data_IF_274193062911
#
_entry.id   IF_274193062911
#
_cell.length_a   1.000
_cell.length_b   1.000
_cell.length_c   1.000
_cell.angle_alpha   90.00
_cell.angle_beta   90.00
_cell.angle_gamma   90.00
#
_symmetry.space_group_name_H-M   'P 1'
#
loop_
_entity.id
_entity.type
_entity.pdbx_description
1 polymer ?
#
# COMPACT_ATOMS: atom_id res chain seq x y z
N UNK A 1 -8.23 10.98 4.39
CA UNK A 1 -7.38 10.72 5.81
C UNK A 1 -6.52 8.84 5.59
N UNK A 2 -5.94 8.99 6.31
CA UNK A 2 -5.12 7.23 5.97
C UNK A 2 -5.51 6.98 7.24
N UNK A 3 -6.96 5.32 6.94
CA UNK A 3 -6.69 4.84 8.22
C UNK A 3 -5.90 4.06 9.29
N UNK A 4 -6.31 4.03 10.47
CA UNK A 4 -5.75 3.41 11.24
C UNK A 4 -4.98 2.23 10.94
N UNK A 5 -6.04 0.98 10.12
CA UNK A 5 -5.49 -0.16 9.79
C UNK A 5 -4.44 -0.40 8.85
N UNK A 6 -4.73 1.02 7.84
CA UNK A 6 -3.09 1.29 6.63
C UNK A 6 -2.66 1.27 7.35
N UNK A 7 -2.62 2.54 8.54
CA UNK A 7 -1.33 2.66 8.79
C UNK A 7 -0.48 1.86 9.51
N UNK A 8 -1.18 0.90 9.93
CA UNK A 8 -0.51 -0.60 10.66
C UNK A 8 0.13 -1.33 9.76
N UNK A 9 -0.60 -1.46 8.47
CA UNK A 9 -0.16 -1.85 7.55
C UNK A 9 1.16 -1.63 6.91
N UNK A 10 1.18 -0.22 6.77
CA UNK A 10 2.57 0.55 6.30
C UNK A 10 3.49 0.24 7.89
N UNK A 11 3.00 0.36 8.97
CA UNK A 11 4.27 -0.16 10.18
C UNK A 11 5.05 -1.55 10.03
N UNK A 12 4.27 -2.52 9.57
CA UNK A 12 4.36 -3.89 9.55
C UNK A 12 4.91 -4.30 8.56
N UNK A 13 4.48 -3.28 6.65
CA UNK A 13 5.41 -3.58 5.73
C UNK A 13 6.96 -3.33 5.98
N UNK A 14 7.09 -2.06 6.33
CA UNK A 14 8.32 -1.65 6.47
C UNK A 14 9.10 -2.14 7.59
N UNK A 15 8.61 -2.51 8.52
CA UNK A 15 9.48 -3.28 9.55
C UNK A 15 9.93 -4.65 8.97
N UNK A 16 9.04 -5.73 7.66
CA UNK A 16 9.16 -6.76 6.67
C UNK A 16 10.41 -6.38 5.79
N UNK A 17 10.84 -5.22 5.71
CA UNK A 17 12.08 -4.90 4.74
C UNK A 17 13.26 -5.46 5.88
N UNK A 18 13.48 -4.98 6.83
CA UNK A 18 14.64 -5.52 7.74
C UNK A 18 14.30 -6.87 8.22
N UNK A 19 13.44 -7.04 8.52
CA UNK A 19 13.08 -8.56 9.32
C UNK A 19 12.05 -9.87 9.35
N UNK A 20 12.23 -10.75 8.03
CA UNK A 20 11.20 -11.21 7.33
C UNK A 20 10.10 -11.85 8.64
N UNK A 21 8.77 -11.81 8.15
CA UNK A 21 7.67 -12.75 9.23
C UNK A 21 7.71 -11.79 10.29
N UNK A 22 7.90 -10.26 10.51
CA UNK A 22 7.21 -9.40 11.04
C UNK A 22 5.64 -9.15 11.16
N UNK A 23 5.54 -9.29 12.37
CA UNK A 23 3.74 -9.35 12.43
C UNK A 23 3.33 -8.08 14.06
N UNK A 24 4.25 -8.09 14.65
CA UNK A 24 4.40 -7.20 15.49
C UNK A 24 5.49 -5.83 15.55
N UNK A 25 4.98 -5.00 16.18
CA UNK A 25 5.89 -3.73 16.55
C UNK A 25 5.77 -3.23 17.73
N UNK A 26 6.53 -3.08 18.24
CA UNK A 26 6.28 -2.25 19.67
C UNK A 26 7.08 -1.32 19.97
N UNK A 27 6.30 0.49 20.06
CA UNK A 27 6.44 1.58 20.24
C UNK A 27 6.25 1.89 21.85
N UNK A 28 7.56 2.43 22.43
CA UNK A 28 7.28 2.95 23.98
C UNK A 28 7.28 4.76 23.66
N UNK A 29 6.30 5.18 24.47
CA UNK A 29 6.05 6.64 24.49
C UNK A 29 6.57 7.18 25.79
N UNK A 30 7.45 8.32 26.19
CA UNK A 30 8.36 8.72 27.56
C UNK A 30 7.59 10.57 27.26
N UNK A 31 6.30 10.53 26.98
CA UNK A 31 5.62 12.06 26.87
C UNK A 31 6.21 12.98 26.39
N UNK A 32 7.38 13.30 25.52
CA UNK A 32 7.92 14.14 25.01
C UNK A 32 8.88 13.20 23.78
N UNK A 33 9.50 11.93 23.84
CA UNK A 33 10.29 10.88 22.93
C UNK A 33 9.41 9.89 22.97
N UNK A 34 9.59 9.03 21.31
CA UNK A 34 9.23 7.89 21.75
C UNK A 34 10.66 7.02 20.92
N UNK A 35 10.41 6.03 21.38
CA UNK A 35 11.32 5.10 20.65
C UNK A 35 10.70 3.55 20.13
N UNK A 36 10.79 3.50 19.26
CA UNK A 36 11.39 1.85 18.83
C UNK A 36 11.92 0.96 19.55
N UNK A 37 10.93 0.07 20.54
CA UNK A 37 11.32 -0.92 21.64
C UNK A 37 11.47 -2.38 20.85
N UNK A 38 10.69 -3.12 20.21
CA UNK A 38 10.53 -4.08 19.60
C UNK A 38 10.16 -4.41 18.02
N UNK A 39 10.68 -5.38 17.45
CA UNK A 39 10.22 -5.85 16.24
C UNK A 39 10.10 -7.17 16.15
N UNK A 40 9.34 -7.95 15.78
CA UNK A 40 9.20 -9.08 15.82
C UNK A 40 7.86 -10.15 15.52
N UNK A 41 7.22 -11.39 15.84
CA UNK A 41 6.51 -12.34 15.59
C UNK A 41 6.23 -12.22 16.87
N UNK A 42 4.56 -12.52 17.14
CA UNK A 42 3.65 -12.50 18.29
C UNK A 42 4.08 -13.79 19.02
N UNK A 43 4.75 -14.81 19.13
CA UNK A 43 5.07 -15.54 19.40
C UNK A 43 6.75 -16.41 19.98
N UNK A 44 7.38 -15.65 18.84
CA UNK A 44 8.98 -16.34 19.09
C UNK A 44 9.96 -15.09 18.48
N UNK A 45 11.36 -15.37 19.46
CA UNK A 45 12.46 -14.07 19.04
C UNK A 45 12.62 -14.46 17.77
N UNK A 46 12.13 -13.40 17.08
CA UNK A 46 12.91 -13.29 15.42
C UNK A 46 14.11 -13.38 15.19
N UNK A 47 14.52 -13.91 14.52
CA UNK A 47 16.50 -14.29 14.59
C UNK A 47 16.38 -12.84 13.63
N UNK A 48 17.18 -11.85 13.72
CA UNK A 48 17.57 -11.15 13.34
C UNK A 48 18.16 -11.39 12.25
N UNK A 49 18.33 -11.27 10.93
CA UNK A 49 19.13 -11.25 9.72
C UNK A 49 20.14 -10.57 9.66
N UNK A 50 19.97 -9.46 10.55
CA UNK A 50 21.07 -8.41 10.96
C UNK A 50 21.28 -8.28 12.19
N UNK A 51 22.42 -8.16 12.78
CA UNK A 51 22.04 -7.89 14.19
C UNK A 51 21.82 -6.27 14.58
N UNK A 52 21.64 -5.72 13.62
CA UNK A 52 21.15 -4.28 13.92
C UNK A 52 20.70 -4.28 12.66
N UNK A 53 19.18 -3.05 12.94
CA UNK A 53 18.35 -2.78 12.20
C UNK A 53 18.96 -1.66 11.52
N UNK A 54 19.02 -1.75 10.01
CA UNK A 54 19.36 -0.68 9.28
C UNK A 54 18.55 0.71 9.62
N UNK A 55 19.76 1.85 10.41
CA UNK A 55 19.70 3.26 10.74
C UNK A 55 18.55 3.52 10.09
N UNK A 56 18.32 3.52 8.69
CA UNK A 56 17.06 4.42 8.00
C UNK A 56 16.04 3.22 7.80
N UNK A 57 15.82 2.11 7.71
CA UNK A 57 14.93 1.47 8.13
C UNK A 57 14.25 1.87 9.29
N UNK A 58 14.99 1.59 10.58
CA UNK A 58 14.74 1.72 11.83
C UNK A 58 13.60 3.12 12.07
N UNK A 59 14.37 4.13 11.19
CA UNK A 59 13.54 5.62 11.43
C UNK A 59 12.41 5.79 10.61
N UNK A 60 12.31 4.87 9.41
CA UNK A 60 10.98 5.07 8.51
C UNK A 60 10.18 3.75 9.24
N UNK A 61 10.88 2.73 9.94
CA UNK A 61 9.80 2.17 10.48
C UNK A 61 8.85 3.20 12.21
N UNK A 62 10.01 3.63 12.68
CA UNK A 62 9.27 4.79 13.76
C UNK A 62 8.43 5.58 13.34
N UNK A 63 8.90 6.68 12.03
CA UNK A 63 7.94 7.51 11.19
C UNK A 63 6.27 7.13 11.03
N UNK A 64 6.28 5.44 10.42
CA UNK A 64 5.19 4.75 10.28
C UNK A 64 4.18 4.79 11.78
N UNK A 65 4.90 4.08 12.51
CA UNK A 65 4.47 4.01 13.82
C UNK A 65 4.01 5.28 14.54
N UNK A 66 4.83 6.62 14.19
CA UNK A 66 4.22 7.68 14.76
C UNK A 66 2.70 8.16 14.25
N UNK A 67 2.64 7.79 12.55
CA UNK A 67 1.82 8.02 12.06
C UNK A 67 0.64 7.55 12.11
N UNK A 68 0.44 5.97 12.48
CA UNK A 68 -0.27 5.17 13.30
C UNK A 68 -0.77 5.60 14.64
N UNK A 69 0.36 6.03 15.82
CA UNK A 69 -0.13 6.55 16.64
C UNK A 69 -1.07 7.71 16.33
N UNK A 70 -0.26 8.93 15.94
CA UNK A 70 -1.79 9.77 15.13
C UNK A 70 -3.17 9.21 14.61
N UNK A 71 -3.14 9.17 14.13
CA UNK A 71 -4.50 8.34 13.15
C UNK A 71 -5.11 8.04 14.47
N UNK A 72 -4.56 6.65 15.14
CA UNK A 72 -5.23 6.21 16.44
C UNK A 72 -5.92 6.67 17.54
N UNK A 73 -4.52 7.31 17.77
CA UNK A 73 -5.03 7.75 19.37
C UNK A 73 -4.76 9.82 19.23
N UNK A 74 -4.57 10.24 18.19
CA UNK A 74 -5.18 11.66 17.55
C UNK A 74 -3.30 12.11 18.49
N UNK A 75 -4.04 13.13 19.22
CA UNK A 75 -2.56 14.21 19.73
C UNK A 75 -1.54 13.76 20.44
N UNK A 76 -0.22 14.02 20.37
CA UNK A 76 0.23 12.91 21.14
C UNK A 76 0.61 12.78 22.72
N UNK A 77 0.23 13.53 23.41
CA UNK A 77 -0.32 14.01 24.78
C UNK A 77 -1.28 12.41 25.27
N UNK A 78 -1.96 12.06 24.30
CA UNK A 78 -3.25 10.86 24.15
C UNK A 78 -2.25 9.57 24.19
N UNK A 79 -1.56 9.35 23.48
CA UNK A 79 -0.70 7.94 23.31
C UNK A 79 -0.52 7.09 24.62
N UNK A 80 -1.02 6.03 24.61
CA UNK A 80 -0.36 5.41 25.35
C UNK A 80 1.33 4.78 25.50
N UNK A 81 1.92 5.11 27.11
CA UNK A 81 3.00 4.92 27.01
C UNK A 81 3.71 3.63 26.54
N UNK A 82 2.95 2.44 26.27
CA UNK A 82 3.17 1.40 25.16
C UNK A 82 2.43 1.13 23.90
N UNK A 83 2.38 1.08 22.73
CA UNK A 83 1.70 0.86 21.77
C UNK A 83 2.25 -0.25 20.24
N UNK A 84 1.03 -1.08 20.80
CA UNK A 84 2.03 -2.71 20.13
C UNK A 84 0.85 -2.42 19.09
N UNK A 85 1.21 -2.56 17.63
CA UNK A 85 1.04 -2.58 16.45
C UNK A 85 1.25 -3.89 15.84
N UNK A 86 -0.01 -4.28 15.32
CA UNK A 86 -0.26 -5.45 14.69
C UNK A 86 -0.63 -5.44 13.50
N UNK A 87 -1.02 -6.48 12.29
CA UNK A 87 -1.58 -6.41 11.24
C UNK A 87 -1.51 -7.83 10.68
N UNK A 88 -2.72 -8.39 10.41
CA UNK A 88 -2.53 -9.67 9.30
C UNK A 88 -2.46 -9.77 8.10
N UNK A 89 -2.46 -8.54 7.42
CA UNK A 89 -1.01 -8.14 6.22
C UNK A 89 -2.56 -7.67 5.14
N UNK A 90 -4.12 -7.87 5.24
CA UNK A 90 -5.12 -7.53 4.03
C UNK A 90 -5.37 -6.20 4.65
N UNK A 91 -5.56 -5.52 3.70
CA UNK A 91 -6.09 -3.86 3.23
C UNK A 91 -7.29 -4.05 2.80
N UNK A 92 -8.40 -3.83 2.74
CA UNK A 92 -9.73 -3.38 1.92
C UNK A 92 -9.71 -2.05 0.94
N UNK A 93 -10.73 -1.90 0.82
CA UNK A 93 -11.06 -0.49 0.06
C UNK A 93 -11.63 0.68 1.26
N UNK A 94 -12.03 0.06 1.82
CA UNK A 94 -12.19 1.55 3.11
C UNK A 94 -10.92 1.41 3.08
N UNK A 95 -9.54 1.21 3.29
CA UNK A 95 -7.98 1.70 3.61
C UNK A 95 -7.29 2.23 2.66
N UNK A 96 -8.34 2.14 1.78
CA UNK A 96 -7.73 3.25 0.40
C UNK A 96 -7.51 4.79 0.74
N UNK A 97 -6.61 5.65 0.78
CA UNK A 97 -6.87 7.11 0.39
C UNK A 97 -6.99 7.78 -0.92
N UNK A 98 -8.28 7.84 -1.17
CA UNK A 98 -8.55 7.81 -2.71
C UNK A 98 -8.59 9.38 -3.20
N UNK A 99 -8.06 10.10 -2.26
CA UNK A 99 -8.02 11.55 -2.35
C UNK A 99 -6.40 11.45 -2.54
N UNK A 100 -5.57 10.48 -2.32
CA UNK A 100 -4.33 10.66 -2.41
C UNK A 100 -4.00 9.64 -3.93
N UNK A 101 -4.74 9.28 -4.24
CA UNK A 101 -4.59 8.51 -5.78
C UNK A 101 -4.84 7.10 -5.02
N UNK A 102 -4.75 6.61 -4.14
CA UNK A 102 -4.43 5.74 -3.33
C UNK A 102 -5.60 4.32 -3.96
N UNK A 103 -5.40 3.49 -4.07
CA UNK A 103 -6.81 1.95 -4.49
C UNK A 103 -5.80 0.83 -4.58
N UNK A 104 -7.21 0.44 -3.57
CA UNK A 104 -6.42 -1.31 -2.72
C UNK A 104 -6.79 -2.45 -3.13
N UNK A 105 -5.87 -2.95 -3.65
CA UNK A 105 -6.33 -4.21 -4.80
C UNK A 105 -5.54 -5.40 -3.87
N UNK A 106 -5.88 -6.59 -3.85
CA UNK A 106 -5.57 -7.88 -3.11
C UNK A 106 -4.95 -7.81 -1.95
N UNK A 107 -5.38 -6.78 -1.09
CA UNK A 107 -4.97 -6.71 -0.22
C UNK A 107 -3.56 -5.29 -0.04
N UNK A 108 -3.18 -4.83 -1.30
CA UNK A 108 -2.07 -3.86 -1.40
C UNK A 108 -2.42 -2.81 -1.62
N UNK A 109 -2.14 -1.80 -1.58
CA UNK A 109 -2.33 -0.61 -1.88
C UNK A 109 -1.25 -0.08 -3.07
N UNK A 110 -2.21 0.38 -4.17
CA UNK A 110 -1.56 0.93 -5.49
C UNK A 110 -1.27 2.21 -5.37
N UNK A 111 -0.36 3.80 -5.45
CA UNK A 111 -0.39 4.59 -5.80
C UNK A 111 -0.78 4.93 -7.35
N UNK A 112 -2.25 5.68 -8.06
CA UNK A 112 -2.52 5.88 -9.06
C UNK A 112 -2.14 7.18 -9.54
N UNK A 113 -1.29 7.70 -9.73
CA UNK A 113 -1.07 9.28 -10.39
C UNK A 113 -2.38 9.15 -11.46
N UNK A 114 -2.22 10.50 -11.96
CA UNK A 114 -3.28 11.46 -13.37
C UNK A 114 -2.64 10.30 -14.12
N UNK A 115 -1.50 9.55 -14.56
CA UNK A 115 -1.43 9.29 -15.61
C UNK A 115 -1.05 7.82 -15.13
N UNK A 116 -1.58 7.25 -14.36
CA UNK A 116 -1.31 5.69 -14.24
C UNK A 116 -2.95 5.15 -14.09
N UNK A 117 -4.02 6.39 -13.81
CA UNK A 117 -5.48 6.25 -13.69
C UNK A 117 -5.86 6.44 -15.54
N UNK A 118 -5.28 7.89 -15.96
CA UNK A 118 -5.35 7.57 -17.44
C UNK A 118 -5.10 6.36 -18.17
N UNK A 119 -4.08 5.64 -18.12
CA UNK A 119 -3.14 4.64 -18.71
C UNK A 119 -4.25 3.46 -18.40
N UNK A 120 -5.26 3.48 -17.19
CA UNK A 120 -6.20 2.28 -16.39
C UNK A 120 -7.86 2.63 -17.18
N UNK A 121 -7.98 3.48 -17.40
CA UNK A 121 -9.20 3.90 -18.01
C UNK A 121 -8.95 3.04 -19.71
N UNK A 122 -7.70 3.86 -20.24
CA UNK A 122 -7.14 3.32 -21.28
C UNK A 122 -7.31 1.91 -21.95
N UNK A 123 -6.75 1.34 -21.12
CA UNK A 123 -6.17 -0.05 -21.21
C UNK A 123 -7.80 -0.76 -21.27
N UNK A 124 -8.78 -0.26 -20.14
CA UNK A 124 -9.86 -1.02 -20.24
C UNK A 124 -10.82 -0.47 -21.35
N UNK A 125 -10.53 0.56 -22.14
CA UNK A 125 -11.16 0.79 -23.11
C UNK A 125 -10.71 0.39 -24.65
N UNK A 126 -9.26 -0.11 -24.65
CA UNK A 126 -8.93 -0.93 -25.57
C UNK A 126 -9.24 -2.34 -25.24
N UNK A 127 -9.35 -2.77 -24.16
CA UNK A 127 -9.53 -4.14 -24.28
C UNK A 127 -11.34 -4.16 -24.83
N UNK A 128 -12.01 -3.39 -24.87
CA UNK A 128 -13.66 -2.92 -25.12
C UNK A 128 -13.40 -3.23 -26.58
N UNK A 129 -12.92 -2.26 -27.39
CA UNK A 129 -12.68 -2.10 -28.82
C UNK A 129 -11.72 -3.28 -28.80
N UNK A 130 -10.73 -3.94 -28.73
CA UNK A 130 -10.36 -5.31 -29.25
C UNK A 130 -11.26 -6.87 -29.09
N UNK A 131 -12.34 -6.56 -28.08
CA UNK A 131 -13.38 -7.62 -27.63
C UNK A 131 -14.29 -7.37 -29.00
N UNK A 132 -15.09 -6.11 -29.57
CA UNK A 132 -16.01 -6.03 -30.56
C UNK A 132 -15.32 -6.15 -31.92
N UNK A 133 -13.86 -5.87 -31.96
CA UNK A 133 -13.45 -6.39 -33.36
C UNK A 133 -13.03 -8.03 -33.36
N UNK A 134 -13.40 -8.90 -32.58
CA UNK A 134 -12.99 -9.79 -32.62
C UNK A 134 -11.19 -10.07 -32.81
N UNK A 135 -10.63 -9.36 -31.23
CA UNK A 135 -9.37 -9.48 -31.56
C UNK A 135 -8.28 -8.79 -32.66
N UNK A 136 -8.46 -7.98 -34.20
CA UNK A 136 -8.03 -7.21 -35.03
C UNK A 136 -6.95 -6.03 -33.40
N UNK A 137 -7.64 -5.89 -32.32
CA UNK A 137 -7.29 -4.79 -31.98
C UNK A 137 -6.51 -5.26 -30.49
N UNK A 138 -5.93 -6.32 -30.65
CA UNK A 138 -5.28 -7.09 -29.55
C UNK A 138 -4.01 -6.32 -29.51
N UNK A 139 -3.22 -6.13 -30.29
CA UNK A 139 -1.70 -5.43 -30.08
C UNK A 139 -1.89 -4.25 -29.12
N UNK A 140 -3.20 -3.06 -29.49
CA UNK A 140 -3.48 -1.78 -28.95
C UNK A 140 -3.35 -2.24 -27.41
N UNK A 141 -4.09 -3.26 -26.97
CA UNK A 141 -4.42 -3.40 -25.89
C UNK A 141 -3.03 -3.95 -25.17
N UNK A 142 -2.75 -4.58 -25.45
CA UNK A 142 -1.26 -4.95 -24.77
C UNK A 142 -0.30 -4.07 -24.70
N UNK A 143 -0.39 -3.25 -25.70
CA UNK A 143 0.79 -1.56 -25.63
C UNK A 143 0.21 -0.61 -24.48
N UNK A 144 -1.57 -0.76 -23.78
CA UNK A 144 -1.80 0.16 -23.28
C UNK A 144 -1.79 -0.29 -22.31
N UNK A 145 -2.08 -1.98 -21.91
CA UNK A 145 -1.35 -2.39 -20.59
C UNK A 145 0.21 -2.23 -20.03
N UNK A 146 0.72 -2.22 -20.72
CA UNK A 146 2.21 -2.06 -20.67
C UNK A 146 2.28 -0.80 -20.33
N UNK A 147 1.92 0.27 -20.89
CA UNK A 147 2.06 2.08 -20.60
C UNK A 147 1.38 2.15 -18.78
N UNK A 148 0.31 1.16 -18.24
CA UNK A 148 -0.21 1.12 -17.49
C UNK A 148 0.48 0.60 -16.19
N UNK A 149 0.96 -0.67 -16.59
CA UNK A 149 2.33 -1.10 -15.62
C UNK A 149 3.63 -0.26 -15.89
N UNK A 150 3.71 0.61 -16.17
CA UNK A 150 4.99 1.66 -16.54
C UNK A 150 4.57 2.30 -15.89
N UNK A 151 3.51 3.24 -15.75
CA UNK A 151 2.84 4.34 -14.66
C UNK A 151 2.64 4.06 -12.94
N UNK A 152 2.48 2.70 -12.84
CA UNK A 152 2.22 2.16 -11.98
C UNK A 152 4.01 1.39 -11.02
N UNK A 153 5.23 1.61 -12.26
CA UNK A 153 6.07 0.56 -11.60
C UNK A 153 6.18 -0.28 -11.48
N UNK A 154 5.14 -1.46 -11.87
CA UNK A 154 4.90 -2.72 -12.07
C UNK A 154 5.66 -3.46 -13.20
N UNK A 155 6.29 -4.72 -12.84
CA UNK A 155 7.07 -5.51 -13.98
C UNK A 155 5.52 -5.69 -15.32
N UNK A 156 5.82 -5.51 -16.57
CA UNK A 156 5.11 -5.72 -17.72
C UNK A 156 4.10 -6.90 -18.24
N UNK A 157 4.78 -7.60 -17.55
CA UNK A 157 4.34 -9.67 -17.05
C UNK A 157 3.43 -9.61 -15.88
N UNK A 158 3.19 -8.60 -14.97
CA UNK A 158 2.57 -8.70 -13.66
C UNK A 158 1.17 -9.68 -14.14
N UNK A 159 0.81 -10.25 -13.30
CA UNK A 159 -0.19 -11.66 -13.63
C UNK A 159 -1.53 -10.83 -13.55
N UNK A 160 -1.54 -9.59 -12.70
CA UNK A 160 -2.78 -9.13 -12.22
C UNK A 160 -3.32 -8.09 -13.01
N UNK A 161 -2.54 -7.09 -13.75
CA UNK A 161 -2.73 -6.13 -14.36
C UNK A 161 -3.90 -5.52 -15.25
N UNK A 162 -4.50 -6.54 -15.42
CA UNK A 162 -6.21 -6.65 -16.08
C UNK A 162 -6.88 -6.47 -15.17
N UNK A 163 -6.94 -7.14 -13.78
CA UNK A 163 -7.98 -7.32 -12.49
C UNK A 163 -7.66 -5.57 -11.95
N UNK A 164 -6.31 -5.39 -11.71
CA UNK A 164 -6.18 -3.96 -11.09
C UNK A 164 -6.56 -3.00 -11.53
N UNK A 165 -6.48 -2.86 -12.78
CA UNK A 165 -6.84 -2.04 -13.84
C UNK A 165 -8.26 -1.94 -14.00
N UNK A 166 -9.84 -3.43 -14.07
CA UNK A 166 -10.92 -3.27 -14.20
C UNK A 166 -10.85 -2.62 -12.38
N UNK A 167 -10.66 -2.95 -11.61
CA UNK A 167 -10.88 -3.27 -10.36
C UNK A 167 -10.91 -0.97 -9.70
N UNK A 168 -10.14 -0.73 -10.17
CA UNK A 168 -9.81 0.63 -10.21
C UNK A 168 -10.91 1.58 -10.90
N UNK A 169 -11.28 1.51 -12.38
CA UNK A 169 -12.09 2.18 -13.20
C UNK A 169 -13.27 1.76 -12.99
N UNK A 170 -13.56 0.49 -12.20
CA UNK A 170 -15.16 0.68 -11.54
C UNK A 170 -15.44 1.20 -10.11
N UNK A 171 -14.34 1.68 -9.56
CA UNK A 171 -14.50 2.39 -8.46
C UNK A 171 -14.00 3.89 -8.56
N UNK A 172 -13.30 4.25 -9.66
CA UNK A 172 -13.47 5.27 -10.15
C UNK A 172 -13.65 5.90 -11.81
N UNK A 173 -15.36 5.48 -11.92
CA UNK A 173 -15.45 5.98 -13.18
C UNK A 173 -14.68 7.26 -13.78
N UNK A 174 -14.40 7.45 -15.02
CA UNK A 174 -14.09 8.29 -15.80
C UNK A 174 -14.99 9.91 -15.43
N UNK A 175 -14.99 10.82 -14.78
CA UNK A 175 -15.85 11.88 -15.15
C UNK A 175 -16.03 12.19 -16.79
N UNK A 176 -17.55 11.51 -17.19
CA UNK A 176 -17.99 12.13 -18.62
C UNK A 176 -18.23 13.47 -18.78
N UNK A 177 -17.01 13.83 -19.15
CA UNK A 177 -17.65 15.72 -19.60
C UNK A 177 -18.42 15.77 -20.64
N UNK A 178 -19.44 15.97 -19.82
CA UNK A 178 -21.11 16.49 -20.83
C UNK A 178 -21.06 17.32 -20.98
#
# INVERSE_FOLDING_TARGET
MITANRAAYTVITTARRSTEGVTLVTLINNGGRSRLQYIGDNGTHTKHLAPVLHRQIARAVEDAAHTYARTRYGARKNWPARIVVTHDGTLDCADAAPELGDHVFNGRVYHFSDAAATAAHRAMDARRLSASTQGLLRPAYDVALATFAAHLGLPANYRNLYALARSYTRRHPATVAA
#
